data_IF_862534478982
#
_entry.id   IF_862534478982
#
_cell.length_a   1.000
_cell.length_b   1.000
_cell.length_c   1.000
_cell.angle_alpha   90.00
_cell.angle_beta   90.00
_cell.angle_gamma   90.00
#
_symmetry.space_group_name_H-M   'P 1'
#
loop_
_entity.id
_entity.type
_entity.pdbx_description
1 polymer ?
#
# COMPACT_ATOMS: atom_id res chain seq x y z
N UNK A 1 15.99 -24.66 -20.59
CA UNK A 1 15.44 -23.73 -20.84
C UNK A 1 13.81 -23.49 -20.33
N UNK A 2 13.06 -24.52 -20.13
CA UNK A 2 11.70 -24.09 -19.62
C UNK A 2 11.88 -23.66 -18.15
N UNK A 3 12.47 -24.56 -17.18
CA UNK A 3 12.59 -23.91 -15.87
C UNK A 3 13.50 -22.76 -15.85
N UNK A 4 14.82 -22.31 -16.20
CA UNK A 4 15.18 -20.98 -15.93
C UNK A 4 14.24 -19.99 -15.99
N UNK A 5 13.19 -19.72 -17.48
CA UNK A 5 12.33 -19.04 -17.52
C UNK A 5 11.26 -18.80 -16.20
N UNK A 6 11.02 -19.57 -15.50
CA UNK A 6 9.72 -19.64 -14.40
C UNK A 6 10.88 -19.14 -13.09
N UNK A 7 11.70 -19.52 -12.97
CA UNK A 7 12.46 -18.98 -12.02
C UNK A 7 13.02 -17.15 -11.60
N UNK A 8 12.95 -16.95 -13.34
CA UNK A 8 13.14 -15.26 -13.71
C UNK A 8 11.47 -14.38 -13.23
N UNK A 9 10.57 -14.99 -14.31
CA UNK A 9 9.15 -14.57 -13.80
C UNK A 9 8.90 -14.16 -12.45
N UNK A 10 9.13 -15.00 -11.38
CA UNK A 10 9.42 -14.99 -9.51
C UNK A 10 10.04 -13.78 -9.61
N UNK A 11 11.05 -13.89 -9.85
CA UNK A 11 11.86 -12.47 -9.25
C UNK A 11 11.41 -11.22 -9.76
N UNK A 12 10.83 -11.05 -10.88
CA UNK A 12 10.26 -9.66 -11.52
C UNK A 12 8.86 -9.19 -10.74
N UNK A 13 8.38 -10.17 -10.23
CA UNK A 13 6.72 -10.25 -9.27
C UNK A 13 6.87 -8.92 -7.99
N UNK A 14 8.50 -8.35 -7.73
CA UNK A 14 8.52 -7.66 -6.63
C UNK A 14 8.31 -6.42 -6.67
N UNK A 15 8.27 -5.47 -7.99
CA UNK A 15 7.99 -4.09 -8.03
C UNK A 15 6.88 -3.79 -8.16
N UNK A 16 5.93 -4.27 -6.91
CA UNK A 16 4.67 -3.59 -6.92
C UNK A 16 4.05 -2.38 -7.24
N UNK A 17 4.63 -1.30 -7.17
CA UNK A 17 4.40 0.39 -7.39
C UNK A 17 5.92 0.74 -8.35
N UNK A 18 5.20 1.83 -8.92
CA UNK A 18 5.73 2.23 -9.99
C UNK A 18 6.79 3.52 -8.81
N UNK A 19 7.89 4.21 -9.37
CA UNK A 19 8.39 5.51 -8.50
C UNK A 19 7.75 6.34 -8.29
N UNK A 20 7.10 6.97 -8.52
CA UNK A 20 5.66 7.79 -8.82
C UNK A 20 5.01 7.49 -7.44
N UNK A 21 3.92 6.47 -7.65
CA UNK A 21 3.52 6.25 -6.41
C UNK A 21 3.94 5.61 -5.36
N UNK A 22 5.25 5.45 -5.81
CA UNK A 22 6.25 4.99 -4.11
C UNK A 22 6.50 6.50 -3.25
N UNK A 23 6.56 7.57 -4.08
CA UNK A 23 7.01 9.31 -4.15
C UNK A 23 5.70 9.91 -3.17
N UNK A 24 4.50 9.45 -4.25
CA UNK A 24 3.47 9.74 -2.86
C UNK A 24 2.94 8.69 -1.62
N UNK A 25 3.06 7.55 -1.95
CA UNK A 25 3.46 7.13 -0.77
C UNK A 25 4.15 7.73 0.41
N UNK A 26 5.31 7.51 0.18
CA UNK A 26 6.09 8.05 1.21
C UNK A 26 5.62 9.50 1.78
N UNK A 27 5.44 10.62 0.86
CA UNK A 27 4.48 11.91 1.19
C UNK A 27 3.54 11.64 2.39
N UNK A 28 2.32 10.84 1.82
CA UNK A 28 1.55 10.45 2.64
C UNK A 28 1.81 10.10 4.25
N UNK A 29 2.51 8.63 3.90
CA UNK A 29 3.02 8.42 4.82
C UNK A 29 3.52 9.44 6.23
N UNK A 30 4.50 10.51 5.52
CA UNK A 30 4.87 11.54 6.42
C UNK A 30 3.93 12.63 6.99
N UNK A 31 2.78 12.90 6.01
CA UNK A 31 1.87 13.31 6.78
C UNK A 31 1.13 12.67 7.70
N UNK A 32 0.83 11.44 7.72
CA UNK A 32 -0.10 10.63 8.42
C UNK A 32 0.62 10.55 9.87
N UNK A 33 2.07 10.21 9.82
CA UNK A 33 3.03 10.28 11.38
C UNK A 33 2.75 11.67 11.79
N UNK A 34 2.95 12.72 11.10
CA UNK A 34 3.09 13.86 11.66
C UNK A 34 1.74 14.86 12.16
N UNK A 35 -0.11 14.10 11.55
CA UNK A 35 -1.12 13.86 12.66
C UNK A 35 -1.31 13.20 13.12
N UNK A 36 -1.04 11.81 13.16
CA UNK A 36 -1.76 11.19 13.94
C UNK A 36 -0.34 10.65 15.39
N UNK A 37 0.84 10.68 15.32
CA UNK A 37 1.73 10.63 16.07
C UNK A 37 2.12 8.95 16.57
N UNK A 38 1.56 7.90 15.52
CA UNK A 38 1.21 7.01 15.98
C UNK A 38 3.08 6.47 17.01
N UNK A 39 2.95 5.09 16.84
CA UNK A 39 4.19 4.23 17.49
C UNK A 39 4.98 3.65 16.37
N UNK A 40 5.79 4.34 15.70
CA UNK A 40 6.58 3.74 14.42
C UNK A 40 6.61 2.54 14.86
N UNK A 41 7.26 1.55 15.69
CA UNK A 41 7.39 0.33 15.62
C UNK A 41 6.04 -0.41 15.12
N UNK A 42 4.63 0.01 15.75
CA UNK A 42 3.52 -0.49 15.62
C UNK A 42 3.67 -0.32 14.08
N UNK A 43 3.32 1.03 13.29
CA UNK A 43 3.31 1.18 12.01
C UNK A 43 4.44 0.17 11.04
N UNK A 44 5.30 -0.02 11.57
CA UNK A 44 6.37 -0.76 10.74
C UNK A 44 6.05 -2.63 11.07
N UNK A 45 5.27 -2.67 12.22
CA UNK A 45 4.47 -4.63 12.13
C UNK A 45 3.31 -4.41 11.16
N UNK A 46 2.37 -3.41 11.43
CA UNK A 46 1.15 -2.92 10.09
C UNK A 46 1.57 -3.13 8.98
N UNK A 47 2.87 -2.32 8.33
CA UNK A 47 3.51 -2.89 6.89
C UNK A 47 3.48 -4.04 6.94
N UNK A 48 4.19 -4.55 7.72
CA UNK A 48 4.38 -6.57 7.76
C UNK A 48 3.77 -7.44 7.73
N UNK A 49 2.05 -7.02 7.98
CA UNK A 49 0.74 -7.42 8.02
C UNK A 49 0.64 -8.17 9.44
N UNK A 50 1.47 -7.44 10.50
CA UNK A 50 0.86 -7.83 12.08
C UNK A 50 -0.19 -6.81 12.26
N UNK A 51 -1.21 -7.24 12.28
CA UNK A 51 -2.44 -6.56 13.14
C UNK A 51 -2.88 -6.79 14.31
N UNK A 52 -2.20 -7.55 15.11
CA UNK A 52 -2.68 -7.57 16.51
C UNK A 52 -2.24 -6.76 17.23
N UNK A 53 -1.31 -5.47 17.49
CA UNK A 53 -1.78 -4.76 18.43
C UNK A 53 -2.13 -3.76 17.72
N UNK A 54 -3.23 -2.81 18.23
CA UNK A 54 -3.86 -1.95 18.27
C UNK A 54 -3.97 -0.95 19.12
N UNK A 55 -3.79 0.31 18.54
CA UNK A 55 -3.46 1.58 19.19
C UNK A 55 -4.77 2.92 18.74
N UNK A 56 -4.97 3.42 19.08
CA UNK A 56 -6.01 4.60 18.60
C UNK A 56 -5.16 5.37 17.83
N UNK A 57 -3.83 5.76 17.95
CA UNK A 57 -3.47 6.59 17.14
C UNK A 57 -2.65 5.55 15.69
N UNK A 58 -2.85 4.58 15.95
CA UNK A 58 -2.35 3.41 14.89
C UNK A 58 -3.50 3.10 13.82
N UNK A 59 -4.83 3.46 14.18
CA UNK A 59 -5.67 3.23 13.87
C UNK A 59 -6.15 3.93 13.18
N UNK A 60 -5.84 5.74 13.69
CA UNK A 60 -6.01 7.04 12.52
C UNK A 60 -4.84 7.06 11.72
N UNK A 61 -3.87 6.46 11.97
CA UNK A 61 -2.66 6.66 11.09
C UNK A 61 -3.05 5.79 9.90
N UNK A 62 -4.09 4.37 9.85
CA UNK A 62 -4.03 3.76 9.47
C UNK A 62 -5.49 4.47 8.34
N UNK A 63 -6.52 4.87 8.99
CA UNK A 63 -7.55 6.02 8.32
C UNK A 63 -6.75 7.14 7.56
N UNK A 64 -5.84 7.72 7.74
CA UNK A 64 -5.26 8.69 7.48
C UNK A 64 -4.55 8.50 5.36
N UNK A 65 -4.03 7.56 5.82
CA UNK A 65 -3.28 6.60 4.65
C UNK A 65 -4.52 5.97 3.52
N UNK A 66 -5.30 5.67 4.29
CA UNK A 66 -6.97 5.29 3.14
C UNK A 66 -7.19 6.21 2.47
N UNK A 67 -7.39 7.58 3.52
CA UNK A 67 -8.14 8.75 2.93
C UNK A 67 -7.12 9.22 1.99
N UNK A 68 -5.88 9.37 2.33
CA UNK A 68 -4.94 10.28 1.32
C UNK A 68 -4.28 9.26 0.20
N UNK A 69 -4.60 8.32 0.18
CA UNK A 69 -4.46 7.33 -0.95
C UNK A 69 -6.18 6.96 -1.98
N UNK A 70 -6.76 7.94 -1.48
CA UNK A 70 -8.63 8.16 -1.64
C UNK A 70 -9.58 7.05 -1.99
N UNK A 71 -8.68 5.87 -1.21
CA UNK A 71 -9.38 4.50 -0.68
C UNK A 71 -10.45 4.38 0.00
N UNK A 72 -10.38 5.59 1.28
CA UNK A 72 -11.70 5.51 1.69
C UNK A 72 -12.13 7.35 2.13
N UNK A 73 -13.48 7.54 2.88
CA UNK A 73 -13.97 8.73 3.06
C UNK A 73 -13.36 9.31 4.63
N UNK A 74 -13.44 10.32 5.09
CA UNK A 74 -13.14 10.36 6.24
C UNK A 74 -14.10 9.73 7.06
N UNK A 75 -15.24 10.17 6.87
CA UNK A 75 -16.78 9.11 7.75
C UNK A 75 -15.96 7.78 7.47
N UNK A 76 -14.87 7.56 6.94
CA UNK A 76 -14.96 5.43 7.12
C UNK A 76 -15.11 5.05 5.88
N UNK A 77 -15.86 5.24 5.04
CA UNK A 77 -16.56 4.62 3.83
C UNK A 77 -15.63 4.13 2.73
N UNK A 78 -15.82 2.97 2.47
CA UNK A 78 -14.45 2.52 1.50
C UNK A 78 -14.86 2.60 0.21
N UNK A 79 -14.21 3.15 -0.85
CA UNK A 79 -14.40 3.26 -2.20
C UNK A 79 -14.30 2.08 -2.60
N UNK A 80 -15.29 1.30 -2.65
CA UNK A 80 -14.97 -0.17 -3.38
C UNK A 80 -14.17 -0.38 -4.75
N UNK A 81 -14.81 0.47 -5.58
CA UNK A 81 -14.58 0.83 -7.25
C UNK A 81 -13.20 1.01 -7.31
N UNK A 82 -12.62 2.18 -6.70
CA UNK A 82 -11.61 2.99 -6.81
C UNK A 82 -10.08 2.50 -5.99
N UNK A 83 -10.83 1.21 -5.15
CA UNK A 83 -9.41 -0.15 -4.38
C UNK A 83 -9.68 -0.99 -5.37
N UNK A 84 -10.83 -1.51 -6.16
CA UNK A 84 -10.81 -2.41 -7.63
C UNK A 84 -9.80 -1.98 -8.72
N UNK A 85 -10.37 -0.58 -8.82
CA UNK A 85 -9.74 0.12 -10.01
C UNK A 85 -7.47 0.46 -9.90
N UNK A 86 -6.80 0.34 -8.74
CA UNK A 86 -6.06 0.49 -8.24
C UNK A 86 -5.33 -0.96 -7.55
N UNK A 87 -5.77 -2.15 -7.99
CA UNK A 87 -5.61 -3.48 -7.78
C UNK A 87 -4.87 -3.59 -9.07
N UNK A 88 -3.43 -3.75 -9.53
CA UNK A 88 -2.57 -4.31 -10.62
C UNK A 88 -3.58 -5.97 -11.04
N UNK A 89 -4.57 -5.42 -12.38
CA UNK A 89 -4.57 -6.68 -13.36
C UNK A 89 -3.64 -7.76 -13.03
N UNK A 90 -4.09 -9.43 -12.57
CA UNK A 90 -3.32 -10.29 -12.80
C UNK A 90 -2.81 -10.56 -14.41
N UNK A 91 -3.07 -9.71 -15.29
CA UNK A 91 -2.95 -10.21 -16.56
C UNK A 91 -1.96 -8.18 -17.59
N UNK A 92 -1.84 -7.47 -16.41
CA UNK A 92 -1.54 -6.18 -17.36
C UNK A 92 -0.67 -5.96 -16.43
N UNK A 93 0.55 -6.21 -17.10
CA UNK A 93 1.87 -5.98 -16.78
C UNK A 93 1.91 -4.56 -18.36
N UNK A 94 2.51 -3.23 -18.38
CA UNK A 94 2.56 -2.39 -19.02
C UNK A 94 4.24 -2.87 -19.87
N UNK A 95 4.63 -4.24 -19.78
CA UNK A 95 5.81 -4.05 -20.60
C UNK A 95 5.56 -5.07 -22.28
N UNK A 96 4.39 -4.65 -22.78
CA UNK A 96 4.35 -4.69 -24.35
C UNK A 96 4.34 -3.61 -25.27
N UNK A 97 5.42 -2.32 -25.34
CA UNK A 97 6.03 -1.83 -26.11
C UNK A 97 7.37 -1.11 -25.46
#
# INVERSE_FOLDING_TARGET
MKAFILVAVCFVAVQALTDEQKEKLKKHKTECLAETKPDEQLVAKLKNGDYKTESEPLKKYALCMMVKSELMTKDGKFKKDVALAKVPDAGENPDNH
#
